data_IF_681802612297
#
_entry.id   IF_681802612297
#
_cell.length_a   1.000
_cell.length_b   1.000
_cell.length_c   1.000
_cell.angle_alpha   90.00
_cell.angle_beta   90.00
_cell.angle_gamma   90.00
#
_symmetry.space_group_name_H-M   'P 1'
#
loop_
_entity.id
_entity.type
_entity.pdbx_description
1 polymer ?
#
# COMPACT_ATOMS: atom_id res chain seq x y z
N UNK A 1 3.33 -24.87 -1.97
CA UNK A 1 2.79 -23.88 -1.72
C UNK A 1 2.55 -22.75 -2.58
N UNK A 2 1.04 -22.81 -2.96
CA UNK A 2 1.21 -21.47 -4.41
C UNK A 2 1.38 -20.24 -3.89
N UNK A 3 2.33 -19.47 -5.14
CA UNK A 3 2.94 -18.09 -4.68
C UNK A 3 2.22 -17.01 -3.91
N UNK A 4 1.21 -17.50 -3.06
CA UNK A 4 0.77 -16.31 -2.18
C UNK A 4 -0.06 -17.14 -0.74
N UNK A 5 0.21 -18.60 -0.14
CA UNK A 5 -0.31 -19.17 0.83
C UNK A 5 -0.04 -18.00 2.11
N UNK A 6 -0.61 -16.49 2.18
CA UNK A 6 -0.29 -16.16 3.55
C UNK A 6 -1.06 -17.61 4.67
N UNK A 7 0.28 -17.22 5.58
CA UNK A 7 -0.34 -18.15 6.77
C UNK A 7 0.35 -17.53 7.86
N UNK A 8 0.26 -18.16 8.87
CA UNK A 8 1.30 -17.82 10.52
C UNK A 8 2.39 -18.39 10.75
N UNK A 9 3.29 -18.19 11.43
CA UNK A 9 3.80 -19.32 12.25
C UNK A 9 3.61 -18.18 13.97
N UNK A 10 3.40 -19.80 14.60
CA UNK A 10 3.38 -19.03 16.12
C UNK A 10 4.08 -19.79 17.21
N UNK A 11 5.59 -19.47 17.75
CA UNK A 11 6.20 -19.39 18.68
C UNK A 11 5.54 -19.42 19.76
N UNK A 12 5.41 -20.33 20.47
CA UNK A 12 5.52 -20.45 22.16
C UNK A 12 6.59 -20.65 23.06
N UNK A 13 6.73 -19.21 23.86
CA UNK A 13 8.15 -18.57 24.18
C UNK A 13 8.96 -19.26 25.10
N UNK A 14 8.11 -20.11 25.86
CA UNK A 14 9.02 -20.99 27.46
C UNK A 14 9.40 -21.88 26.92
N UNK A 15 8.88 -22.67 25.84
CA UNK A 15 9.22 -24.23 25.14
C UNK A 15 10.16 -23.99 24.09
N UNK A 16 10.11 -22.99 23.00
CA UNK A 16 10.29 -23.11 21.87
C UNK A 16 9.50 -23.82 21.03
N UNK A 17 8.15 -24.13 21.21
CA UNK A 17 8.03 -25.34 20.04
C UNK A 17 6.95 -24.10 19.13
N UNK A 18 6.75 -24.42 18.29
CA UNK A 18 6.01 -23.49 17.39
C UNK A 18 5.23 -24.13 16.13
N UNK A 19 4.04 -23.91 15.59
CA UNK A 19 3.23 -24.20 14.55
C UNK A 19 3.24 -23.44 13.44
N UNK A 20 2.83 -24.08 12.52
CA UNK A 20 2.29 -23.44 11.05
C UNK A 20 0.99 -23.75 10.69
N UNK A 21 0.10 -22.00 10.91
CA UNK A 21 -1.08 -22.25 10.63
C UNK A 21 -1.12 -21.71 8.85
N UNK A 22 -2.78 -22.03 8.15
CA UNK A 22 -2.56 -21.48 6.76
C UNK A 22 -3.55 -20.54 6.86
N UNK A 23 -3.68 -19.46 5.74
CA UNK A 23 -4.60 -18.66 5.72
C UNK A 23 -5.73 -18.31 6.61
N UNK A 24 -6.49 -19.73 6.19
CA UNK A 24 -7.69 -19.70 7.36
C UNK A 24 -7.52 -20.24 8.68
N UNK A 25 -6.36 -19.94 9.29
CA UNK A 25 -5.60 -20.60 10.91
C UNK A 25 -6.24 -21.63 10.88
N UNK A 26 -5.74 -22.83 9.84
CA UNK A 26 -5.63 -24.19 10.02
C UNK A 26 -4.57 -24.72 10.29
N UNK A 27 -4.32 -25.28 10.89
CA UNK A 27 -3.04 -26.07 11.39
C UNK A 27 -2.41 -27.09 9.79
N UNK A 28 -1.14 -26.77 10.10
CA UNK A 28 -0.29 -27.20 8.46
C UNK A 28 0.96 -27.92 9.24
N UNK A 29 1.43 -27.57 10.17
CA UNK A 29 2.57 -28.17 10.72
C UNK A 29 3.18 -27.59 12.07
N UNK A 30 4.13 -28.07 12.80
CA UNK A 30 4.45 -28.34 14.45
C UNK A 30 3.59 -29.12 15.71
N UNK A 31 3.40 -28.36 16.49
CA UNK A 31 2.70 -28.63 18.09
C UNK A 31 1.18 -28.16 17.83
N UNK A 32 0.43 -28.53 17.96
CA UNK A 32 -1.25 -28.05 17.51
C UNK A 32 -1.38 -27.16 19.25
N UNK A 33 -1.60 -25.74 18.62
CA UNK A 33 -2.10 -25.01 20.03
C UNK A 33 -3.42 -24.64 20.03
N UNK A 34 -3.92 -24.58 21.16
CA UNK A 34 -5.63 -24.14 20.95
C UNK A 34 -5.67 -22.85 21.41
N UNK A 35 -5.45 -22.05 20.27
CA UNK A 35 -5.21 -20.81 20.63
C UNK A 35 -6.37 -19.60 19.77
N UNK A 36 -6.82 -18.63 20.42
CA UNK A 36 -7.36 -17.43 19.13
C UNK A 36 -6.25 -16.41 18.83
N UNK A 37 -5.63 -16.40 17.34
CA UNK A 37 -4.79 -15.42 17.25
C UNK A 37 -5.36 -13.90 17.40
N UNK A 38 -4.59 -13.19 17.69
CA UNK A 38 -4.93 -11.54 17.99
C UNK A 38 -5.02 -11.19 15.95
N UNK A 39 -5.33 -9.94 16.23
CA UNK A 39 -5.55 -9.19 15.05
C UNK A 39 -3.61 -8.99 14.23
N UNK A 40 -3.12 -10.11 13.26
CA UNK A 40 -1.77 -9.53 12.88
C UNK A 40 -1.65 -8.75 12.06
N UNK A 41 -0.94 -7.55 12.15
CA UNK A 41 -0.28 -6.69 11.38
C UNK A 41 0.96 -6.94 11.64
N UNK A 42 1.38 -6.52 10.32
CA UNK A 42 2.30 -6.88 9.82
C UNK A 42 3.94 -7.50 10.38
N UNK A 43 4.02 -6.98 11.59
CA UNK A 43 5.64 -7.45 12.51
C UNK A 43 5.19 -8.34 13.57
N UNK A 44 4.30 -9.27 13.21
CA UNK A 44 3.84 -9.92 13.94
C UNK A 44 3.05 -9.48 15.21
N UNK A 45 2.64 -10.25 16.78
CA UNK A 45 2.46 -9.68 17.33
C UNK A 45 2.59 -11.14 19.06
N UNK A 46 3.17 -10.34 20.22
CA UNK A 46 3.15 -11.08 20.87
C UNK A 46 1.65 -10.98 21.99
N UNK A 47 1.39 -12.09 22.43
CA UNK A 47 0.39 -12.14 23.13
C UNK A 47 0.14 -13.37 23.98
N UNK A 48 -0.01 -13.35 25.29
CA UNK A 48 0.19 -14.70 26.43
C UNK A 48 1.65 -14.63 26.63
N UNK A 49 2.28 -16.03 26.04
CA UNK A 49 3.23 -16.47 26.08
C UNK A 49 3.83 -17.01 24.78
N UNK A 50 3.15 -16.36 23.49
CA UNK A 50 3.24 -16.35 22.26
C UNK A 50 3.40 -15.50 21.17
N UNK A 51 4.57 -15.82 20.27
CA UNK A 51 4.59 -14.94 19.40
C UNK A 51 3.98 -15.47 18.06
N UNK A 52 3.05 -14.60 17.31
CA UNK A 52 2.53 -14.98 15.83
C UNK A 52 2.92 -13.84 15.04
N UNK A 53 3.79 -14.70 13.64
CA UNK A 53 4.40 -13.91 12.77
C UNK A 53 3.76 -14.34 11.47
N UNK A 54 3.21 -13.32 10.80
CA UNK A 54 2.48 -13.36 9.34
C UNK A 54 3.58 -13.92 8.52
N UNK A 55 2.91 -14.63 7.81
CA UNK A 55 3.72 -15.08 6.52
C UNK A 55 3.39 -14.96 5.04
N UNK A 56 4.23 -14.25 4.38
CA UNK A 56 3.94 -14.50 2.98
C UNK A 56 3.09 -13.31 2.54
N UNK A 57 2.49 -12.21 3.42
CA UNK A 57 1.84 -11.36 3.12
C UNK A 57 2.61 -10.30 3.11
N UNK A 58 2.65 -10.03 1.33
CA UNK A 58 3.45 -8.63 0.85
C UNK A 58 2.15 -7.70 1.33
N UNK A 59 2.35 -6.50 1.64
CA UNK A 59 1.84 -5.03 1.29
C UNK A 59 1.21 -4.61 0.26
N UNK A 60 0.17 -4.64 -0.01
CA UNK A 60 -0.62 -3.74 -1.16
C UNK A 60 -0.47 -2.22 -1.10
N UNK A 61 0.43 -2.53 -2.59
CA UNK A 61 0.73 -0.76 -2.79
C UNK A 61 -0.55 -0.34 -4.02
N UNK A 62 -1.32 0.35 -4.07
CA UNK A 62 -1.88 1.14 -5.35
C UNK A 62 -1.38 2.27 -5.73
N UNK A 63 -0.29 2.28 -6.69
CA UNK A 63 0.34 3.16 -7.31
C UNK A 63 -0.40 4.29 -8.41
N UNK A 64 -1.21 5.48 -8.14
CA UNK A 64 -2.15 5.79 -8.95
C UNK A 64 -1.03 6.65 -9.74
N UNK A 65 -0.79 6.34 -11.10
CA UNK A 65 0.12 7.30 -11.95
C UNK A 65 1.31 6.25 -12.58
N UNK A 66 1.50 6.02 -13.63
CA UNK A 66 2.20 5.57 -14.71
C UNK A 66 3.41 6.54 -15.12
N UNK A 67 3.74 7.39 -14.39
CA UNK A 67 5.21 8.57 -15.34
C UNK A 67 6.29 7.65 -14.38
N UNK A 68 7.26 8.27 -15.22
CA UNK A 68 8.63 8.19 -15.37
C UNK A 68 8.94 7.96 -13.89
N UNK A 69 8.38 8.70 -12.81
CA UNK A 69 8.70 8.35 -11.24
C UNK A 69 8.20 7.05 -11.05
N UNK A 70 6.91 6.65 -11.88
CA UNK A 70 6.23 5.51 -10.84
C UNK A 70 7.14 4.08 -11.63
N UNK A 71 7.73 4.40 -13.23
CA UNK A 71 8.21 3.40 -13.35
C UNK A 71 9.65 3.47 -12.64
N UNK A 72 10.42 4.34 -12.46
CA UNK A 72 11.54 3.86 -10.86
C UNK A 72 11.14 3.78 -9.91
N UNK A 73 9.84 3.88 -9.29
CA UNK A 73 9.45 3.48 -7.54
C UNK A 73 9.29 1.98 -7.85
N UNK A 74 8.59 1.64 -8.77
CA UNK A 74 8.04 -0.07 -8.67
C UNK A 74 9.08 -1.06 -8.60
N UNK A 75 10.15 -0.76 -9.25
CA UNK A 75 11.09 -1.97 -8.50
C UNK A 75 11.87 -1.53 -7.51
N UNK A 76 11.82 -0.22 -7.18
CA UNK A 76 12.58 -0.08 -5.55
C UNK A 76 11.19 -0.35 -4.25
N UNK A 77 10.17 -0.22 -4.52
CA UNK A 77 8.97 -0.50 -3.81
C UNK A 77 9.20 -2.32 -3.67
N UNK A 78 9.27 -2.99 -5.01
CA UNK A 78 9.44 -4.51 -4.97
C UNK A 78 10.67 -5.16 -4.37
N UNK A 79 12.18 -4.28 -4.48
CA UNK A 79 12.78 -4.44 -3.78
C UNK A 79 12.83 -4.89 -2.61
N UNK A 80 11.35 -4.09 -1.87
CA UNK A 80 11.34 -4.52 -0.03
C UNK A 80 10.09 -4.93 -0.03
N UNK A 81 9.55 -5.89 -0.78
CA UNK A 81 8.69 -6.95 -0.47
C UNK A 81 7.24 -6.31 -0.66
N UNK A 82 7.02 -5.07 -1.06
CA UNK A 82 5.71 -4.78 -1.89
C UNK A 82 5.12 -5.50 -3.08
N UNK A 83 3.57 -5.96 -3.03
CA UNK A 83 2.91 -5.93 -4.19
C UNK A 83 2.48 -4.93 -4.53
N UNK A 84 2.57 -4.37 -5.74
CA UNK A 84 2.50 -3.42 -6.58
C UNK A 84 1.29 -3.71 -7.41
N UNK A 85 0.44 -2.36 -7.39
CA UNK A 85 -0.10 -2.43 -8.46
C UNK A 85 -0.52 -0.95 -8.74
N UNK A 86 -0.13 -0.87 -10.47
CA UNK A 86 -0.29 0.42 -11.33
C UNK A 86 -1.98 0.48 -11.73
N UNK A 87 -2.07 1.95 -11.10
CA UNK A 87 -3.29 2.18 -11.55
C UNK A 87 -3.45 3.51 -12.70
N UNK A 88 -3.11 3.57 -13.79
CA UNK A 88 -3.37 4.35 -15.27
C UNK A 88 -4.52 4.95 -15.64
N UNK A 89 -4.95 5.87 -15.90
CA UNK A 89 -5.98 6.27 -16.98
C UNK A 89 -5.34 5.90 -18.11
N UNK A 90 -4.34 6.67 -18.72
CA UNK A 90 -3.65 6.84 -19.89
C UNK A 90 -3.08 5.32 -20.95
N UNK A 91 -3.82 4.97 -21.32
CA UNK A 91 -3.56 3.89 -22.30
C UNK A 91 -1.94 3.45 -22.39
N UNK A 92 -0.96 4.60 -23.48
CA UNK A 92 -0.01 4.19 -23.76
C UNK A 92 0.84 4.41 -22.29
N UNK A 93 1.02 4.75 -20.96
CA UNK A 93 1.00 4.05 -19.84
C UNK A 93 1.08 3.00 -18.94
N UNK A 94 -0.57 2.48 -19.28
CA UNK A 94 -1.09 1.68 -18.60
C UNK A 94 -0.64 0.29 -19.36
N UNK A 95 1.36 0.23 -19.37
CA UNK A 95 1.35 -0.87 -20.48
C UNK A 95 2.04 -1.94 -19.00
N UNK A 96 2.41 -3.34 -19.14
CA UNK A 96 3.02 -4.01 -17.97
C UNK A 96 4.32 -3.88 -18.36
N UNK A 97 4.92 -3.79 -19.89
CA UNK A 97 6.45 -3.76 -20.29
C UNK A 97 6.85 -2.67 -19.54
N UNK A 98 6.35 -1.82 -18.99
CA UNK A 98 6.91 -0.07 -18.20
C UNK A 98 7.09 -0.69 -16.95
N UNK A 99 6.24 -1.53 -16.64
CA UNK A 99 6.36 -2.05 -15.18
C UNK A 99 6.87 -4.00 -14.88
N UNK A 100 7.56 -4.43 -15.16
CA UNK A 100 7.69 -5.62 -15.31
C UNK A 100 7.84 -6.36 -13.65
N UNK A 101 7.95 -5.51 -12.64
CA UNK A 101 8.02 -5.53 -11.12
C UNK A 101 6.61 -5.34 -10.54
N UNK A 102 5.84 -4.69 -11.04
CA UNK A 102 4.25 -4.50 -10.38
C UNK A 102 4.00 -6.24 -10.80
N UNK A 103 2.93 -6.31 -9.60
CA UNK A 103 2.25 -7.79 -9.75
C UNK A 103 1.06 -7.41 -10.88
N UNK A 104 0.45 -5.72 -11.19
CA UNK A 104 -0.76 -5.40 -11.98
C UNK A 104 -0.02 -4.49 -12.59
N UNK A 105 -1.17 -4.14 -13.71
CA UNK A 105 -1.19 -2.78 -13.99
C UNK A 105 -2.43 -2.97 -14.97
N UNK A 106 -3.22 -1.82 -14.59
CA UNK A 106 -4.55 -1.32 -14.74
C UNK A 106 -4.88 -0.36 -15.60
N UNK A 107 -5.46 0.02 -16.50
CA UNK A 107 -5.90 1.21 -17.25
C UNK A 107 -7.37 1.01 -16.73
N UNK A 108 -7.21 2.32 -15.78
CA UNK A 108 -8.72 2.70 -14.99
C UNK A 108 -9.06 3.84 -15.00
N UNK A 109 -10.58 4.12 -15.20
CA UNK A 109 -11.26 5.76 -14.95
C UNK A 109 -11.17 5.91 -13.28
N UNK A 110 -10.36 6.84 -12.59
CA UNK A 110 -9.81 7.38 -11.45
C UNK A 110 -11.00 7.74 -10.42
N UNK A 111 -12.53 8.33 -11.60
CA UNK A 111 -13.40 8.72 -11.43
C UNK A 111 -14.44 7.42 -10.42
N UNK A 112 -13.99 5.82 -10.91
CA UNK A 112 -14.90 4.82 -10.72
C UNK A 112 -13.91 3.81 -9.76
N UNK A 113 -12.72 4.37 -9.13
CA UNK A 113 -12.00 3.62 -8.45
C UNK A 113 -12.77 2.06 -7.62
N UNK A 114 -13.50 2.21 -7.40
CA UNK A 114 -14.10 1.12 -6.47
C UNK A 114 -14.65 -0.17 -7.92
N UNK A 115 -14.37 -0.33 -8.92
CA UNK A 115 -14.48 -0.70 -10.15
C UNK A 115 -13.21 -2.03 -10.37
N UNK A 116 -12.04 -1.27 -9.72
CA UNK A 116 -11.11 -1.76 -9.93
C UNK A 116 -10.48 -2.15 -8.76
N UNK A 117 -10.55 -1.75 -7.90
CA UNK A 117 -9.78 -2.31 -6.72
C UNK A 117 -11.09 -2.29 -5.18
N UNK A 118 -10.61 -3.47 -4.23
CA UNK A 118 -11.41 -3.59 -3.28
C UNK A 118 -10.52 -3.20 -2.03
N UNK A 119 -10.54 -1.28 -1.09
CA UNK A 119 -9.43 -1.35 -1.00
C UNK A 119 -9.42 -1.87 0.59
N UNK A 120 -8.24 -2.40 1.49
CA UNK A 120 -8.26 -3.02 3.01
C UNK A 120 -7.92 -1.59 3.44
N UNK A 121 -7.71 -2.17 5.03
CA UNK A 121 -7.34 -1.44 5.86
C UNK A 121 -5.86 -1.22 6.02
N UNK A 122 -5.58 -2.00 5.71
CA UNK A 122 -4.00 -2.41 5.61
C UNK A 122 -3.06 -2.17 3.73
N UNK A 123 -4.29 -1.51 2.96
CA UNK A 123 -3.14 -1.28 1.85
C UNK A 123 -2.74 0.17 1.72
N UNK A 124 -1.81 0.59 1.20
CA UNK A 124 -1.04 1.68 0.89
C UNK A 124 -1.14 2.41 -0.79
N UNK A 125 -1.68 3.50 -0.37
CA UNK A 125 -2.17 4.64 -1.79
C UNK A 125 -1.21 5.47 -2.15
N UNK A 126 0.14 5.53 -3.15
CA UNK A 126 0.65 6.61 -3.44
C UNK A 126 -0.22 7.11 -5.11
N UNK A 127 -0.57 8.57 -5.05
CA UNK A 127 -0.94 9.39 -5.71
C UNK A 127 0.22 10.14 -6.39
N UNK A 128 0.61 10.09 -7.61
CA UNK A 128 1.29 10.36 -8.59
C UNK A 128 0.77 10.86 -9.61
N UNK A 129 -0.45 11.12 -10.12
CA UNK A 129 -1.11 11.36 -11.73
C UNK A 129 -0.07 12.53 -12.16
N UNK A 130 -1.27 12.66 -13.82
CA UNK A 130 -0.66 13.93 -14.49
C UNK A 130 -1.68 14.61 -14.13
N UNK A 131 -1.49 15.57 -13.30
CA UNK A 131 -2.59 16.79 -13.22
C UNK A 131 -3.51 16.94 -11.84
N UNK A 132 -3.60 17.72 -11.51
CA UNK A 132 -4.51 18.33 -10.19
C UNK A 132 -5.93 17.49 -9.89
N UNK A 133 -6.71 17.41 -10.92
CA UNK A 133 -8.24 16.78 -11.30
C UNK A 133 -7.95 15.07 -11.14
N UNK A 134 -7.16 14.48 -11.21
CA UNK A 134 -6.83 13.22 -10.71
C UNK A 134 -6.71 13.03 -9.35
N UNK A 135 -5.86 13.80 -8.79
CA UNK A 135 -5.27 13.42 -7.36
C UNK A 135 -6.71 13.85 -6.60
N UNK A 136 -7.43 15.12 -6.81
CA UNK A 136 -8.07 15.81 -5.98
C UNK A 136 -9.84 14.50 -6.18
N UNK A 137 -9.87 13.78 -7.32
CA UNK A 137 -10.53 12.60 -7.56
C UNK A 137 -10.52 11.68 -6.84
N UNK A 138 -9.36 11.52 -6.30
CA UNK A 138 -8.83 9.64 -5.91
C UNK A 138 -8.70 10.19 -4.37
N UNK A 139 -7.67 10.93 -3.51
CA UNK A 139 -8.14 11.77 -2.38
C UNK A 139 -9.42 11.81 -2.20
N UNK A 140 -10.78 12.33 -3.32
CA UNK A 140 -11.84 12.53 -1.94
C UNK A 140 -12.29 10.79 -2.12
N UNK A 141 -12.30 10.20 -2.92
CA UNK A 141 -12.61 8.72 -2.98
C UNK A 141 -12.09 8.02 -1.48
N UNK A 142 -11.10 7.64 -1.41
CA UNK A 142 -9.56 7.17 -0.87
C UNK A 142 -9.78 7.40 1.16
N UNK A 143 -10.47 9.31 1.22
CA UNK A 143 -10.14 9.43 2.60
C UNK A 143 -11.63 9.42 3.23
N UNK A 144 -12.53 8.51 2.09
CA UNK A 144 -13.73 8.29 2.54
C UNK A 144 -14.14 6.42 3.00
N UNK A 145 -12.67 6.26 3.11
CA UNK A 145 -12.05 4.75 3.10
C UNK A 145 -11.43 4.22 4.26
N UNK A 146 -11.30 3.36 5.28
CA UNK A 146 -9.86 2.77 6.15
C UNK A 146 -9.00 2.49 5.03
N UNK A 147 -7.81 2.67 5.26
CA UNK A 147 -6.43 2.36 4.44
C UNK A 147 -4.96 2.90 5.51
N UNK A 148 -4.04 2.05 5.39
CA UNK A 148 -3.05 2.02 6.29
C UNK A 148 -2.13 3.49 5.62
N UNK A 149 -2.11 3.56 4.59
CA UNK A 149 -1.20 4.83 4.03
C UNK A 149 -1.49 5.72 3.13
N UNK A 150 -1.63 7.11 2.37
CA UNK A 150 -2.01 7.86 1.67
C UNK A 150 -0.76 9.07 1.74
N UNK A 151 -0.04 8.25 0.53
CA UNK A 151 0.94 9.27 0.23
C UNK A 151 0.92 10.36 -1.44
N UNK A 152 1.10 11.60 -1.02
CA UNK A 152 0.59 12.60 -2.32
C UNK A 152 1.61 13.01 -3.20
N UNK A 153 2.23 13.32 -4.55
CA UNK A 153 3.33 13.59 -4.98
C UNK A 153 2.40 15.38 -5.06
N UNK A 154 3.18 16.13 -5.01
CA UNK A 154 2.61 17.94 -5.58
C UNK A 154 3.81 19.38 -4.87
N UNK A 155 3.91 19.84 -5.51
CA UNK A 155 4.01 21.35 -4.85
C UNK A 155 3.20 21.22 -4.18
N UNK A 156 3.83 22.39 -3.29
CA UNK A 156 3.14 22.90 -1.99
C UNK A 156 1.76 23.40 -2.47
N UNK A 157 1.83 24.39 -3.90
CA UNK A 157 0.44 25.00 -4.63
C UNK A 157 -0.10 24.00 -4.89
N UNK A 158 0.31 23.10 -5.48
CA UNK A 158 -1.03 22.08 -5.87
C UNK A 158 -1.58 21.30 -4.64
N UNK A 159 -0.66 21.00 -3.71
CA UNK A 159 -1.56 20.50 -2.15
C UNK A 159 -2.34 21.86 -1.78
N UNK A 160 -2.30 22.66 -1.63
CA UNK A 160 -3.25 23.52 -1.11
C UNK A 160 -4.23 23.77 -1.86
N UNK A 161 -4.28 23.46 -3.32
CA UNK A 161 -4.95 23.91 -4.30
C UNK A 161 -6.31 22.80 -3.96
N UNK A 162 -5.95 21.35 -3.74
CA UNK A 162 -6.18 20.34 -3.48
C UNK A 162 -7.19 20.23 -2.57
N UNK A 163 -6.10 20.52 -1.50
CA UNK A 163 -6.73 20.90 -0.09
C UNK A 163 -8.24 21.27 0.08
N UNK A 164 -8.07 23.01 -0.43
CA UNK A 164 -8.90 23.26 -0.56
C UNK A 164 -10.38 23.14 -1.10
N UNK A 165 -10.32 22.39 -2.26
CA UNK A 165 -11.20 21.51 -2.96
C UNK A 165 -12.18 20.17 -2.25
N UNK A 166 -11.07 19.78 -1.47
CA UNK A 166 -11.33 18.71 -0.70
C UNK A 166 -12.41 19.12 0.41
N UNK A 167 -12.08 20.10 1.30
CA UNK A 167 -12.43 21.11 2.66
C UNK A 167 -13.99 21.24 2.12
N UNK A 168 -14.12 22.48 1.02
CA UNK A 168 -15.41 22.49 0.24
C UNK A 168 -15.98 21.24 -0.67
N UNK A 169 -16.20 19.90 -0.62
CA UNK A 169 -16.43 18.79 -0.96
C UNK A 169 -16.88 17.95 0.45
N UNK A 170 -16.40 18.58 1.35
CA UNK A 170 -17.13 18.41 3.27
C UNK A 170 -16.12 17.49 3.48
N UNK A 171 -15.17 17.21 3.06
CA UNK A 171 -14.34 15.87 4.15
C UNK A 171 -13.30 16.91 4.86
N UNK A 172 -13.18 16.12 6.29
CA UNK A 172 -13.13 17.21 7.57
C UNK A 172 -11.69 17.26 7.37
N UNK A 173 -11.11 18.35 8.43
CA UNK A 173 -9.12 18.72 8.29
C UNK A 173 -8.69 17.16 8.58
N UNK A 174 -9.42 16.80 10.04
CA UNK A 174 -8.74 15.53 10.76
C UNK A 174 -8.24 14.73 9.22
N UNK A 175 -9.07 14.43 8.20
CA UNK A 175 -8.66 13.07 7.38
C UNK A 175 -7.52 13.93 6.26
N UNK A 176 -7.76 14.77 6.54
CA UNK A 176 -6.33 15.80 5.39
C UNK A 176 -5.04 15.53 6.70
N UNK A 177 -5.00 15.21 7.69
CA UNK A 177 -3.93 15.10 8.38
C UNK A 177 -3.33 13.65 7.95
N UNK A 178 -4.16 13.01 7.73
CA UNK A 178 -3.43 11.41 7.43
C UNK A 178 -3.14 11.46 5.97
N UNK A 179 -3.09 12.52 4.90
CA UNK A 179 -2.35 12.49 3.82
C UNK A 179 -0.70 13.13 3.96
N UNK A 180 0.17 12.07 3.37
CA UNK A 180 1.84 12.25 3.44
C UNK A 180 1.99 12.88 2.58
N UNK A 181 2.16 14.28 2.29
CA UNK A 181 2.05 15.45 1.13
C UNK A 181 3.06 16.31 1.71
N UNK A 182 3.98 16.64 0.94
CA UNK A 182 4.55 16.22 -0.30
C UNK A 182 4.75 14.53 0.18
N UNK A 183 4.81 13.45 -0.67
CA UNK A 183 5.20 12.42 -0.24
C UNK A 183 6.52 12.32 -0.47
N UNK A 184 7.10 11.26 0.44
CA UNK A 184 8.88 11.02 0.45
C UNK A 184 9.22 12.13 1.57
N UNK A 185 10.87 11.59 1.64
CA UNK A 185 11.50 12.13 2.88
C UNK A 185 12.67 13.32 1.78
N UNK A 186 13.06 14.44 2.62
CA UNK A 186 13.64 15.84 2.01
C UNK A 186 15.03 15.68 1.87
N UNK A 187 15.78 14.79 1.00
CA UNK A 187 16.79 14.46 0.60
C UNK A 187 17.45 14.97 -0.66
N UNK A 188 16.55 15.77 -1.18
CA UNK A 188 16.88 17.09 -2.17
C UNK A 188 17.02 16.52 -3.53
N UNK A 189 16.11 15.24 -3.77
CA UNK A 189 15.71 14.22 -4.82
C UNK A 189 15.25 15.06 -6.14
N UNK A 190 16.24 15.47 -6.97
CA UNK A 190 16.03 15.44 -8.69
C UNK A 190 15.68 14.89 -9.58
N UNK A 191 16.56 13.19 -9.51
CA UNK A 191 15.80 12.53 -10.98
C UNK A 191 14.91 11.47 -10.30
N UNK A 192 13.88 10.67 -11.58
CA UNK A 192 12.75 10.04 -11.19
C UNK A 192 13.28 8.76 -10.00
N UNK A 193 14.38 8.52 -10.33
CA UNK A 193 15.36 7.40 -8.93
C UNK A 193 15.51 7.88 -7.74
N UNK A 194 16.09 9.06 -7.96
CA UNK A 194 16.32 9.87 -6.24
C UNK A 194 14.75 9.86 -5.70
N UNK A 195 14.10 10.30 -6.40
CA UNK A 195 12.41 10.27 -6.12
C UNK A 195 11.77 9.17 -5.64
N UNK A 196 12.15 7.91 -6.11
CA UNK A 196 11.86 7.00 -5.73
C UNK A 196 12.13 6.44 -4.71
N UNK A 197 13.43 6.68 -4.17
CA UNK A 197 14.06 6.24 -2.96
C UNK A 197 13.78 7.25 -1.77
N UNK A 198 13.61 8.44 -1.99
CA UNK A 198 13.28 9.32 -1.29
C UNK A 198 11.03 9.19 -0.51
N UNK A 199 10.71 8.22 -1.75
CA UNK A 199 9.29 7.74 -1.26
C UNK A 199 9.09 6.59 -0.38
N UNK A 200 10.28 5.61 -1.13
CA UNK A 200 10.26 4.54 -0.11
C UNK A 200 11.12 4.24 1.30
N UNK A 201 11.80 5.32 1.37
CA UNK A 201 12.84 5.27 3.01
C UNK A 201 11.47 6.11 4.27
#
# INVERSE_FOLDING_TARGET
LEENTAGCLVQELTKGSATLLDKNNQWVAGEKFDLALPDLNFGGALFENYFALPLGIKQRVFLCGGGHVAQSLVPVLASVDFSVTVLESRPEFAQKDLFPQAQDVLLVDYTKLENYIEAKPSDFFIIMTHGHMHDYILEEQLLKKNFAYIGVMGSKKKIASVNARLLAAGIQEEALTKVHTPIGLAIGAATPIEIAISVVA
#
